data_IF_778475557078
#
_entry.id   IF_778475557078
#
_cell.length_a   1.000
_cell.length_b   1.000
_cell.length_c   1.000
_cell.angle_alpha   90.00
_cell.angle_beta   90.00
_cell.angle_gamma   90.00
#
_symmetry.space_group_name_H-M   'P 1'
#
loop_
_entity.id
_entity.type
_entity.pdbx_description
1 polymer ?
#
# COMPACT_ATOMS: atom_id res chain seq x y z
N UNK A 1 -0.76 11.75 6.90
CA UNK A 1 -1.15 12.84 7.20
C UNK A 1 0.23 13.88 6.75
N UNK A 2 -0.51 14.92 6.78
CA UNK A 2 0.88 15.98 6.73
C UNK A 2 0.60 17.08 7.45
N UNK A 3 1.60 17.89 7.83
CA UNK A 3 1.51 18.72 8.64
C UNK A 3 2.01 20.06 7.96
N UNK A 4 1.63 21.60 7.66
CA UNK A 4 2.49 22.42 7.06
C UNK A 4 3.27 22.96 8.44
N UNK A 5 4.65 22.84 8.08
CA UNK A 5 5.86 23.62 8.58
C UNK A 5 6.72 23.97 8.14
N UNK A 6 6.73 25.54 7.99
CA UNK A 6 8.03 26.15 6.89
C UNK A 6 9.39 26.58 7.99
N UNK A 7 9.72 26.13 9.53
CA UNK A 7 10.98 25.99 9.94
C UNK A 7 12.16 25.11 9.76
N UNK A 8 13.19 25.56 10.24
CA UNK A 8 14.08 24.67 10.22
C UNK A 8 14.33 23.32 11.11
N UNK A 9 14.05 22.12 10.36
CA UNK A 9 13.85 21.15 10.53
C UNK A 9 14.61 19.97 9.60
N UNK A 10 15.44 18.74 9.78
CA UNK A 10 15.68 17.62 8.84
C UNK A 10 14.66 16.81 8.62
N UNK A 11 13.62 16.68 9.45
CA UNK A 11 12.77 15.54 9.30
C UNK A 11 11.52 15.94 7.69
N UNK A 12 11.85 17.24 7.99
CA UNK A 12 10.90 18.09 6.94
C UNK A 12 10.34 17.74 5.75
N UNK A 13 9.80 17.35 4.82
CA UNK A 13 9.88 16.71 3.69
C UNK A 13 9.49 18.35 2.58
N UNK A 14 10.11 18.26 1.13
CA UNK A 14 9.76 19.13 0.75
C UNK A 14 9.11 18.22 -0.79
N UNK A 15 7.86 19.21 -1.18
CA UNK A 15 7.11 18.27 -2.40
C UNK A 15 7.00 19.60 -2.79
N UNK A 16 7.64 19.44 -4.75
CA UNK A 16 7.00 20.97 -5.18
C UNK A 16 5.48 21.00 -5.57
N UNK A 17 5.06 19.65 -6.10
CA UNK A 17 3.70 19.34 -6.51
C UNK A 17 2.70 19.17 -5.75
N UNK A 18 2.84 20.22 -4.49
CA UNK A 18 1.75 20.33 -3.04
C UNK A 18 1.65 21.29 -2.47
N UNK A 19 0.80 22.16 -2.54
CA UNK A 19 -0.19 23.76 -1.89
C UNK A 19 0.37 23.53 -1.08
N UNK A 20 1.07 23.08 0.33
CA UNK A 20 2.00 22.93 0.96
C UNK A 20 3.38 22.29 0.43
N UNK A 21 4.46 22.95 0.25
CA UNK A 21 5.82 22.77 -0.09
C UNK A 21 6.33 21.88 1.17
N UNK A 22 6.63 22.43 2.03
CA UNK A 22 7.34 21.72 3.46
C UNK A 22 6.61 21.31 4.27
N UNK A 23 6.39 20.40 5.03
CA UNK A 23 5.07 19.84 5.61
C UNK A 23 6.35 18.17 6.62
N UNK A 24 5.56 18.15 7.71
CA UNK A 24 6.00 16.64 8.29
C UNK A 24 5.27 15.54 8.09
N UNK A 25 5.36 15.01 7.58
CA UNK A 25 4.63 13.59 7.29
C UNK A 25 4.17 12.85 8.31
N UNK A 26 2.91 12.01 8.25
CA UNK A 26 2.87 10.99 9.35
C UNK A 26 2.60 9.67 8.69
N UNK A 27 2.34 8.95 9.18
CA UNK A 27 1.66 7.48 8.84
C UNK A 27 0.75 7.28 9.98
N UNK A 28 -0.67 6.82 9.09
CA UNK A 28 -1.45 6.95 10.05
C UNK A 28 -2.60 5.83 9.57
N UNK A 29 -2.80 5.35 10.02
CA UNK A 29 -4.54 4.03 10.23
C UNK A 29 -6.05 4.90 10.75
N UNK A 30 -6.75 5.48 9.93
CA UNK A 30 -7.93 5.71 10.36
C UNK A 30 -8.68 4.36 10.30
N UNK A 31 -10.35 4.92 10.71
CA UNK A 31 -11.07 3.80 10.95
C UNK A 31 -12.10 4.36 10.16
N UNK A 32 -13.45 3.54 9.65
CA UNK A 32 -14.61 4.28 9.43
C UNK A 32 -15.06 4.92 9.90
N UNK A 33 -15.24 5.76 11.21
CA UNK A 33 -15.50 6.48 11.89
C UNK A 33 -14.90 8.24 11.39
N UNK A 34 -13.95 8.22 10.62
CA UNK A 34 -13.09 8.89 10.60
C UNK A 34 -11.72 9.46 11.35
N UNK A 35 -12.11 8.95 12.28
CA UNK A 35 -11.00 8.86 13.75
C UNK A 35 -9.86 8.39 13.01
N UNK A 36 -8.56 8.59 14.23
CA UNK A 36 -6.88 8.20 13.66
C UNK A 36 -7.07 7.62 15.29
N UNK A 37 -6.90 6.24 14.76
CA UNK A 37 -6.56 5.48 15.76
C UNK A 37 -4.53 4.69 16.25
N UNK A 38 -4.25 5.19 15.20
CA UNK A 38 -2.95 4.50 15.23
C UNK A 38 -2.00 5.56 14.31
N UNK A 39 -1.09 6.30 14.64
CA UNK A 39 0.16 7.05 13.73
C UNK A 39 1.39 7.01 13.85
N UNK A 40 2.37 6.70 13.06
CA UNK A 40 3.73 7.15 13.58
C UNK A 40 4.49 7.80 12.25
N UNK A 41 5.35 8.98 13.22
CA UNK A 41 5.93 9.93 12.32
C UNK A 41 6.75 9.60 11.36
N UNK A 42 6.97 10.45 10.19
CA UNK A 42 7.84 9.90 9.18
C UNK A 42 9.50 10.27 9.46
N UNK A 43 10.09 9.64 9.72
CA UNK A 43 11.45 9.95 10.15
C UNK A 43 12.81 9.56 8.89
N UNK A 44 12.11 9.67 7.82
CA UNK A 44 13.05 9.76 6.26
C UNK A 44 14.03 8.00 6.60
N UNK A 45 14.82 7.81 5.94
CA UNK A 45 15.73 6.87 5.87
C UNK A 45 15.93 6.24 7.47
N UNK A 46 16.34 6.91 7.69
CA UNK A 46 17.02 7.06 9.32
C UNK A 46 16.44 6.38 10.66
N UNK A 47 15.22 6.17 10.10
CA UNK A 47 14.19 5.04 10.90
C UNK A 47 13.89 4.10 10.50
N UNK A 48 14.97 3.55 9.52
CA UNK A 48 15.00 2.17 9.17
C UNK A 48 16.17 1.27 9.51
N UNK A 49 15.95 0.75 10.93
CA UNK A 49 17.47 0.23 11.34
C UNK A 49 17.49 -1.13 10.79
N UNK A 50 16.30 -2.13 10.45
CA UNK A 50 16.74 -2.84 9.90
C UNK A 50 15.82 -3.41 8.79
N UNK A 51 15.99 -4.26 7.55
CA UNK A 51 15.13 -4.69 6.41
C UNK A 51 14.74 -5.93 6.72
N UNK A 52 13.48 -6.03 6.97
CA UNK A 52 12.20 -7.39 7.50
C UNK A 52 12.29 -7.52 5.97
N UNK A 53 11.29 -9.06 6.21
CA UNK A 53 10.47 -9.67 5.13
C UNK A 53 9.56 -8.97 4.22
N UNK A 54 9.58 -8.03 5.14
CA UNK A 54 7.78 -7.20 4.29
C UNK A 54 8.23 -5.57 4.03
N UNK A 55 9.69 -5.51 3.84
CA UNK A 55 10.14 -4.07 3.26
C UNK A 55 9.72 -3.51 4.16
N UNK A 56 10.65 -1.99 4.65
CA UNK A 56 10.75 -0.99 5.31
C UNK A 56 8.87 -0.23 5.74
N UNK A 57 8.31 -0.21 4.69
CA UNK A 57 6.87 0.35 4.38
C UNK A 57 6.01 -1.03 5.02
N UNK A 58 6.18 -1.74 4.53
CA UNK A 58 5.23 -2.98 5.45
C UNK A 58 5.36 -3.28 6.60
N UNK A 59 6.48 -2.45 7.12
CA UNK A 59 6.24 -2.36 8.95
C UNK A 59 5.87 -1.86 9.34
N UNK A 60 5.82 -0.48 8.84
CA UNK A 60 5.10 0.72 9.08
C UNK A 60 3.91 0.01 9.35
N UNK A 61 2.93 -0.76 8.41
CA UNK A 61 1.96 -1.21 8.14
C UNK A 61 1.42 -2.03 9.31
N UNK A 62 2.36 -2.77 9.54
CA UNK A 62 2.21 -4.13 10.50
C UNK A 62 2.45 -2.89 11.89
N UNK A 63 3.23 -2.61 12.41
CA UNK A 63 3.32 -1.59 13.62
C UNK A 63 2.05 -0.58 13.85
N UNK A 64 1.29 -0.30 12.45
CA UNK A 64 0.24 0.90 12.48
C UNK A 64 -1.01 -0.49 12.97
N UNK A 65 -0.83 -1.17 12.70
CA UNK A 65 -2.41 -2.65 12.80
C UNK A 65 -2.17 -3.25 14.06
N UNK A 66 -0.84 -3.15 14.84
CA UNK A 66 -0.70 -4.19 16.29
C UNK A 66 -2.04 -3.86 16.58
N UNK A 67 -2.70 -2.98 17.46
CA UNK A 67 -4.04 -2.81 17.79
C UNK A 67 -4.94 -3.93 17.37
N UNK A 68 -4.80 -4.15 16.30
CA UNK A 68 -5.92 -5.04 15.75
C UNK A 68 -5.85 -6.67 15.55
N UNK A 69 -4.51 -6.77 16.21
CA UNK A 69 -4.46 -8.33 16.56
C UNK A 69 -5.43 -9.03 17.13
N UNK A 70 -5.82 -10.05 16.82
CA UNK A 70 -7.08 -10.97 17.69
C UNK A 70 -8.26 -10.34 17.44
N UNK A 71 -8.53 -9.60 16.94
CA UNK A 71 -9.83 -8.92 16.09
C UNK A 71 -9.79 -9.41 14.41
N UNK A 72 -10.89 -9.69 14.10
CA UNK A 72 -10.80 -9.94 12.89
C UNK A 72 -11.44 -8.74 12.44
N UNK A 73 -10.46 -8.08 11.43
CA UNK A 73 -10.49 -6.61 10.87
C UNK A 73 -10.27 -6.55 9.51
N UNK A 74 -10.98 -5.76 8.41
CA UNK A 74 -10.47 -5.44 7.33
C UNK A 74 -9.52 -4.03 7.09
N UNK A 75 -8.28 -4.18 6.60
CA UNK A 75 -7.42 -2.67 6.29
C UNK A 75 -7.23 -2.71 4.68
N UNK A 76 -7.66 -0.95 4.54
CA UNK A 76 -7.30 -0.58 2.77
C UNK A 76 -5.99 0.39 3.23
N UNK A 77 -5.20 -0.24 1.87
CA UNK A 77 -4.18 0.63 2.43
C UNK A 77 -3.95 1.41 0.45
N UNK A 78 -3.44 2.36 0.38
CA UNK A 78 -3.29 3.05 -1.37
C UNK A 78 -2.22 2.33 -1.57
N UNK A 79 -1.55 2.57 -3.02
CA UNK A 79 -0.91 1.89 -4.06
C UNK A 79 0.60 1.78 -3.38
N UNK A 80 1.09 2.73 -2.74
CA UNK A 80 2.73 2.61 -1.89
C UNK A 80 2.84 1.50 -0.75
N UNK A 81 1.79 0.78 -0.20
CA UNK A 81 1.90 0.41 0.78
C UNK A 81 1.82 -1.42 0.23
N UNK A 82 1.33 -1.95 -0.80
CA UNK A 82 0.94 -3.04 -0.56
C UNK A 82 2.15 -4.07 -1.30
N UNK A 83 2.57 -5.14 -0.47
CA UNK A 83 2.94 -6.54 -1.26
C UNK A 83 2.65 -7.44 -0.90
N UNK A 84 3.14 -8.54 -1.73
CA UNK A 84 2.29 -10.21 -0.82
C UNK A 84 2.19 -10.42 0.51
N UNK A 85 3.97 -10.28 0.95
CA UNK A 85 4.27 -10.92 1.65
C UNK A 85 3.61 -9.90 3.15
N UNK A 86 3.74 -8.97 2.89
CA UNK A 86 2.65 -8.12 3.83
C UNK A 86 1.12 -8.37 3.54
N UNK A 87 0.67 -8.81 2.98
CA UNK A 87 -1.12 -9.13 2.77
C UNK A 87 -0.94 -10.80 3.20
N UNK A 88 0.09 -11.16 3.30
CA UNK A 88 0.18 -13.07 3.82
C UNK A 88 0.93 -12.45 5.42
N UNK A 89 1.32 -12.19 5.66
CA UNK A 89 1.64 -11.51 7.34
C UNK A 89 0.48 -11.24 7.93
N UNK A 90 -0.22 -9.75 7.62
CA UNK A 90 -1.52 -9.58 8.10
C UNK A 90 -2.97 -10.52 7.94
N UNK A 91 -2.90 -11.69 7.54
CA UNK A 91 -3.72 -13.16 6.82
C UNK A 91 -3.47 -13.72 8.34
N UNK A 92 -2.47 -14.03 8.20
CA UNK A 92 -1.41 -14.79 9.71
C UNK A 92 -1.87 -14.37 11.36
N UNK A 93 -2.07 -12.70 10.88
CA UNK A 93 -2.95 -12.09 12.12
C UNK A 93 -4.60 -12.20 12.13
N UNK A 94 -5.03 -12.42 11.46
CA UNK A 94 -6.52 -12.13 11.16
C UNK A 94 -7.26 -10.83 10.66
N UNK A 95 -6.14 -10.33 10.26
CA UNK A 95 -6.56 -8.66 9.56
C UNK A 95 -6.55 -8.96 7.60
N UNK A 96 -7.84 -9.01 7.75
CA UNK A 96 -7.67 -8.99 6.23
C UNK A 96 -7.36 -7.59 5.74
N UNK A 97 -6.70 -7.51 4.12
CA UNK A 97 -6.20 -6.31 3.37
C UNK A 97 -6.76 -7.04 2.37
N UNK A 98 -6.44 -5.36 1.95
CA UNK A 98 -6.64 -5.18 0.43
C UNK A 98 -5.89 -3.81 -0.10
N UNK A 99 -5.63 -4.00 -1.69
CA UNK A 99 -4.87 -2.70 -1.81
C UNK A 99 -4.39 -2.72 -3.29
N UNK A 100 -3.99 -1.54 -4.02
CA UNK A 100 -3.69 -2.08 -5.72
C UNK A 100 -2.23 -2.19 -5.56
N UNK A 101 -1.70 -3.58 -6.11
CA UNK A 101 -0.36 -3.57 -6.35
C UNK A 101 0.32 -2.68 -7.85
N UNK A 102 1.38 -2.42 -7.63
CA UNK A 102 1.65 -1.80 -8.82
C UNK A 102 2.23 -3.63 -9.54
N UNK A 103 2.55 -3.19 -10.95
CA UNK A 103 2.91 -4.12 -11.68
C UNK A 103 4.47 -4.82 -11.64
N UNK A 104 5.44 -4.04 -11.11
CA UNK A 104 6.98 -3.99 -10.73
C UNK A 104 6.60 -5.12 -9.34
N UNK A 105 5.75 -5.31 -8.42
CA UNK A 105 5.48 -5.69 -7.13
C UNK A 105 4.78 -7.22 -7.15
N UNK A 106 4.39 -7.38 -8.18
CA UNK A 106 3.37 -8.64 -7.97
C UNK A 106 4.20 -9.83 -8.38
N UNK A 107 5.35 -9.75 -8.83
CA UNK A 107 6.26 -10.79 -8.24
C UNK A 107 5.82 -12.07 -9.01
N UNK A 108 5.82 -13.62 -8.63
CA UNK A 108 5.60 -14.37 -9.39
C UNK A 108 4.06 -14.80 -9.26
N UNK A 109 3.01 -14.05 -8.40
CA UNK A 109 1.44 -13.99 -8.57
C UNK A 109 1.46 -13.37 -10.20
N UNK A 110 2.24 -12.84 -10.75
CA UNK A 110 1.99 -12.56 -12.12
C UNK A 110 2.00 -13.63 -13.02
N UNK A 111 3.15 -14.68 -13.06
CA UNK A 111 3.02 -15.91 -13.93
C UNK A 111 1.82 -16.24 -13.48
N UNK A 112 0.57 -16.22 -12.86
CA UNK A 112 -0.86 -16.86 -12.55
C UNK A 112 -1.45 -16.08 -13.11
N UNK A 113 -1.21 -14.84 -13.62
CA UNK A 113 -2.45 -13.92 -14.24
C UNK A 113 -2.47 -13.82 -15.69
N UNK A 114 -3.24 -13.38 -16.51
CA UNK A 114 -2.88 -13.09 -18.21
C UNK A 114 -1.94 -12.58 -18.11
N UNK A 115 -0.94 -12.34 -19.08
CA UNK A 115 0.18 -11.58 -19.40
C UNK A 115 -0.56 -10.47 -19.76
N UNK A 116 0.11 -9.26 -19.46
CA UNK A 116 -0.20 -7.71 -20.00
C UNK A 116 -0.30 -7.56 -21.66
N UNK A 117 0.48 -8.27 -22.07
CA UNK A 117 0.47 -8.07 -23.71
C UNK A 117 -1.12 -8.80 -24.18
N UNK A 118 -1.51 -10.14 -23.49
CA UNK A 118 -2.84 -10.47 -23.66
C UNK A 118 -3.71 -9.81 -22.83
N UNK A 119 -3.98 -9.07 -22.15
CA UNK A 119 -4.76 -8.20 -20.98
C UNK A 119 -4.90 -6.90 -22.18
N UNK A 120 -3.47 -6.01 -22.52
CA UNK A 120 -3.86 -5.16 -23.36
C UNK A 120 -5.08 -5.61 -24.85
N UNK A 121 -4.61 -7.07 -25.08
CA UNK A 121 -6.01 -7.39 -26.52
C UNK A 121 -7.67 -7.89 -26.11
N UNK A 122 -7.44 -8.01 -24.71
CA UNK A 122 -9.27 -8.07 -24.35
C UNK A 122 -9.90 -6.68 -24.42
N UNK A 123 -11.26 -7.32 -24.12
CA UNK A 123 -12.10 -5.83 -24.06
C UNK A 123 -12.33 -5.33 -23.06
N UNK A 124 -12.57 -3.95 -22.92
CA UNK A 124 -12.84 -2.94 -21.23
C UNK A 124 -13.34 -3.85 -20.70
N UNK A 125 -13.45 -3.80 -19.10
CA UNK A 125 -13.96 -4.75 -18.08
C UNK A 125 -13.80 -6.41 -18.11
N UNK A 126 -12.86 -6.61 -18.58
CA UNK A 126 -12.25 -7.98 -18.95
C UNK A 126 -11.04 -7.60 -17.54
N UNK A 127 -11.11 -8.92 -16.69
CA UNK A 127 -10.29 -9.50 -15.85
C UNK A 127 -9.30 -10.56 -15.64
N UNK A 128 -8.72 -10.79 -14.80
CA UNK A 128 -8.27 -12.06 -14.70
C UNK A 128 -7.63 -12.36 -12.71
N UNK A 129 -7.97 -13.15 -12.18
CA UNK A 129 -7.91 -13.21 -11.38
C UNK A 129 -6.94 -14.65 -10.90
N UNK A 130 -5.80 -15.14 -10.04
CA UNK A 130 -5.11 -15.88 -9.27
C UNK A 130 -5.86 -15.65 -8.06
N UNK A 131 -5.52 -16.70 -7.58
CA UNK A 131 -5.91 -16.80 -5.64
C UNK A 131 -4.57 -18.10 -5.26
N UNK A 132 -3.83 -17.90 -4.17
CA UNK A 132 -3.25 -18.37 -3.74
C UNK A 132 -3.96 -19.46 -2.53
N UNK A 133 -3.51 -20.77 -2.09
CA UNK A 133 -3.92 -21.84 -1.39
C UNK A 133 -4.08 -21.73 -0.17
N UNK A 134 -3.46 -20.20 0.28
CA UNK A 134 -3.86 -19.59 1.73
C UNK A 134 -5.00 -18.36 1.41
N UNK A 135 -5.48 -18.38 0.63
CA UNK A 135 -7.07 -17.69 0.21
C UNK A 135 -6.31 -15.99 -0.02
N UNK A 136 -5.55 -15.72 -0.70
CA UNK A 136 -4.90 -14.48 -1.36
C UNK A 136 -5.42 -14.47 -2.69
N UNK A 137 -6.01 -13.23 -3.49
CA UNK A 137 -6.95 -13.19 -4.55
C UNK A 137 -6.15 -12.14 -5.10
N UNK A 138 -5.06 -12.36 -6.61
CA UNK A 138 -4.58 -11.01 -7.11
C UNK A 138 -5.70 -11.15 -8.33
N UNK A 139 -6.01 -9.94 -8.47
CA UNK A 139 -6.79 -9.47 -9.53
C UNK A 139 -6.28 -8.43 -10.66
N UNK A 140 -6.04 -8.81 -11.82
CA UNK A 140 -6.16 -7.84 -13.17
C UNK A 140 -7.45 -7.45 -13.55
N UNK A 141 -7.81 -6.39 -13.66
CA UNK A 141 -8.75 -5.56 -14.50
C UNK A 141 -8.60 -4.40 -15.47
N UNK A 142 -9.04 -4.44 -16.61
CA UNK A 142 -8.90 -3.54 -17.48
C UNK A 142 -10.09 -2.66 -17.33
N UNK A 143 -9.75 -1.48 -16.70
CA UNK A 143 -10.41 -0.38 -17.11
C UNK A 143 -11.08 0.62 -18.06
N UNK A 144 -9.85 1.35 -18.29
CA UNK A 144 -9.74 2.10 -20.01
C UNK A 144 -7.79 2.11 -20.50
N UNK A 145 -8.15 1.93 -21.73
CA UNK A 145 -6.93 2.12 -22.11
C UNK A 145 -6.38 3.93 -21.79
N UNK A 146 -5.35 4.23 -21.07
CA UNK A 146 -5.00 5.95 -21.02
C UNK A 146 -4.34 6.29 -22.93
N UNK A 147 -5.20 6.79 -23.15
CA UNK A 147 -4.63 7.83 -23.99
C UNK A 147 -3.94 8.76 -23.00
N UNK A 148 -2.38 7.87 -23.68
CA UNK A 148 -1.42 9.29 -22.65
C UNK A 148 -1.27 10.77 -23.52
N UNK A 149 -1.89 11.17 -23.09
CA UNK A 149 -2.24 13.08 -23.54
C UNK A 149 -2.78 13.46 -22.02
N UNK A 150 -2.05 13.06 -21.35
CA UNK A 150 -2.37 14.40 -19.98
C UNK A 150 -1.15 13.99 -19.02
#
# INVERSE_FOLDING_TARGET
MVVPFNGRNSLKQYKVSKTTKQDFKSWVRFGVSGNVYEFEPYQGISGCTQTSEHDVIGDVVIRLCHGLKKKTAKVYFDNFFPSITLVEKLGKENIYSFGILHANTVGDAANKLVRENEMKKKDRGSASYATSEEGITAMWWKDNSRDNNL
#
